data_IF_449300500036
#
_entry.id   IF_449300500036
#
_cell.length_a   1.000
_cell.length_b   1.000
_cell.length_c   1.000
_cell.angle_alpha   90.00
_cell.angle_beta   90.00
_cell.angle_gamma   90.00
#
_symmetry.space_group_name_H-M   'P 1'
#
loop_
_entity.id
_entity.type
_entity.pdbx_description
1 polymer ?
#
# COMPACT_ATOMS: atom_id res chain seq x y z
N UNK A 1 -9.35 -9.21 58.83
CA UNK A 1 -8.30 -9.71 57.74
C UNK A 1 -8.66 -9.03 56.64
N UNK A 2 -7.79 -8.28 56.71
CA UNK A 2 -7.22 -7.52 55.78
C UNK A 2 -6.67 -8.04 54.14
N UNK A 3 -6.79 -8.25 53.61
CA UNK A 3 -6.23 -8.51 51.76
C UNK A 3 -6.66 -7.42 50.68
N UNK A 4 -5.45 -7.02 50.68
CA UNK A 4 -5.14 -5.81 49.50
C UNK A 4 -5.66 -6.73 47.77
N UNK A 5 -6.93 -5.94 47.43
CA UNK A 5 -6.94 -6.44 45.69
C UNK A 5 -6.94 -5.07 45.44
N UNK A 6 -5.28 -4.82 44.59
CA UNK A 6 -4.63 -3.72 44.20
C UNK A 6 -4.31 -4.17 42.88
N UNK A 7 -5.68 -2.54 41.76
CA UNK A 7 -5.11 -2.75 40.61
C UNK A 7 -4.44 -3.52 39.76
N UNK A 8 -5.37 -3.76 38.39
CA UNK A 8 -5.43 -4.34 37.43
C UNK A 8 -6.03 -3.41 36.93
N UNK A 9 -5.63 -2.34 36.47
CA UNK A 9 -6.84 -1.35 35.77
C UNK A 9 -5.70 -0.42 35.29
N UNK A 10 -6.17 -0.23 33.66
CA UNK A 10 -6.05 0.77 32.54
C UNK A 10 -4.37 0.53 32.26
N UNK A 11 -3.61 -0.10 31.48
CA UNK A 11 -2.70 0.09 30.57
C UNK A 11 -2.89 0.30 29.04
N UNK A 12 -4.43 -0.12 28.71
CA UNK A 12 -4.90 -0.44 27.01
C UNK A 12 -5.08 0.89 27.02
N UNK A 13 -5.64 1.76 27.84
CA UNK A 13 -6.56 2.87 26.87
C UNK A 13 -5.66 4.04 26.30
N UNK A 14 -3.97 4.36 26.91
CA UNK A 14 -3.47 5.13 26.63
C UNK A 14 -2.67 5.51 25.41
N UNK A 15 -2.49 3.95 24.76
CA UNK A 15 -1.73 3.76 23.60
C UNK A 15 -2.88 3.94 22.22
N UNK A 16 -3.78 3.54 22.81
CA UNK A 16 -4.86 3.68 21.56
C UNK A 16 -5.01 5.64 21.29
N UNK A 17 -5.23 6.21 22.29
CA UNK A 17 -5.43 7.86 22.02
C UNK A 17 -4.06 8.42 21.41
N UNK A 18 -2.59 7.62 21.98
CA UNK A 18 -1.70 8.46 21.27
C UNK A 18 -1.48 8.21 20.04
N UNK A 19 -1.80 6.87 20.06
CA UNK A 19 -2.02 6.20 18.03
C UNK A 19 -2.87 7.52 17.40
N UNK A 20 -3.82 7.57 17.76
CA UNK A 20 -5.58 8.15 16.68
C UNK A 20 -4.68 9.92 16.83
N UNK A 21 -3.94 10.55 17.81
CA UNK A 21 -3.31 11.79 17.80
C UNK A 21 -2.28 11.74 16.88
N UNK A 22 -1.63 10.53 16.36
CA UNK A 22 -0.42 10.96 16.14
C UNK A 22 -0.89 10.61 14.21
N UNK A 23 -1.54 9.91 13.90
CA UNK A 23 -2.31 9.60 13.11
C UNK A 23 -3.09 10.83 12.86
N UNK A 24 -4.00 11.71 13.29
CA UNK A 24 -4.26 12.82 13.10
C UNK A 24 -3.50 13.66 12.69
N UNK A 25 -2.18 13.85 13.41
CA UNK A 25 -1.34 14.97 12.92
C UNK A 25 -0.73 14.86 11.60
N UNK A 26 -0.15 13.33 11.53
CA UNK A 26 0.15 12.46 10.07
C UNK A 26 -1.00 13.15 8.99
N UNK A 27 -2.06 13.03 9.23
CA UNK A 27 -3.05 13.32 8.04
C UNK A 27 -3.67 14.65 7.70
N UNK A 28 -3.62 15.49 9.12
CA UNK A 28 -3.58 17.23 8.45
C UNK A 28 -2.70 17.20 8.03
N UNK A 29 -0.98 16.98 8.43
CA UNK A 29 -0.02 17.62 7.39
C UNK A 29 0.24 16.96 6.08
N UNK A 30 0.25 15.86 5.82
CA UNK A 30 -0.38 14.83 4.88
C UNK A 30 -0.91 16.42 3.83
N UNK A 31 -2.54 16.43 4.24
CA UNK A 31 -3.53 17.25 3.40
C UNK A 31 -3.44 18.92 3.25
N UNK A 32 -2.97 19.13 4.31
CA UNK A 32 -2.28 20.57 4.11
C UNK A 32 -1.50 21.04 3.60
N UNK A 33 -0.33 20.03 2.74
CA UNK A 33 0.31 20.25 1.79
C UNK A 33 -0.33 20.34 0.18
N UNK A 34 -0.66 18.54 -0.14
CA UNK A 34 -1.58 18.13 -1.26
C UNK A 34 -2.04 19.10 -1.40
N UNK A 35 -3.69 19.60 -0.66
CA UNK A 35 -4.40 20.43 -0.73
C UNK A 35 -4.21 21.93 -1.07
N UNK A 36 -3.29 21.53 -0.57
CA UNK A 36 -2.67 23.66 -1.22
C UNK A 36 -1.53 23.63 -2.58
N UNK A 37 -1.50 22.35 -2.98
CA UNK A 37 -0.48 22.60 -4.30
C UNK A 37 1.21 22.66 -4.02
N UNK A 38 1.30 22.53 -2.49
CA UNK A 38 2.94 23.32 -2.41
C UNK A 38 3.93 22.11 -1.72
N UNK A 39 3.32 20.81 -2.04
CA UNK A 39 4.52 19.83 -2.25
C UNK A 39 5.38 19.88 -2.72
N UNK A 40 6.98 19.93 -2.60
CA UNK A 40 8.20 19.69 -3.45
C UNK A 40 8.66 18.05 -2.94
N UNK A 41 8.27 17.91 -4.79
CA UNK A 41 8.70 15.99 -4.29
C UNK A 41 9.96 16.00 -4.66
N UNK A 42 10.63 14.43 -4.18
CA UNK A 42 12.24 13.86 -4.21
C UNK A 42 11.75 13.02 -5.16
N UNK A 43 12.01 12.22 -6.21
CA UNK A 43 11.81 10.99 -6.73
C UNK A 43 12.77 9.93 -5.98
N UNK A 44 12.60 9.17 -5.18
CA UNK A 44 14.21 8.38 -4.91
C UNK A 44 13.71 6.72 -5.43
N UNK A 45 14.60 6.32 -5.53
CA UNK A 45 14.62 4.56 -5.56
C UNK A 45 15.00 4.37 -4.29
N UNK A 46 14.10 3.08 -4.48
CA UNK A 46 13.72 2.00 -3.18
C UNK A 46 15.32 1.43 -3.08
N UNK A 47 15.87 0.85 -4.32
CA UNK A 47 17.48 0.43 -3.74
C UNK A 47 17.89 0.93 -3.31
N UNK A 48 17.40 2.54 -2.77
CA UNK A 48 18.75 3.67 -2.06
C UNK A 48 18.33 3.68 -1.20
N UNK A 49 17.33 3.03 -0.35
CA UNK A 49 16.82 2.97 1.23
C UNK A 49 17.78 2.07 2.20
N UNK A 50 17.37 2.02 3.27
CA UNK A 50 18.36 0.73 4.32
C UNK A 50 17.11 0.00 4.12
N UNK A 51 17.81 -1.52 4.30
CA UNK A 51 16.47 -2.65 4.18
C UNK A 51 15.73 -2.62 5.15
N UNK A 52 16.13 -2.20 6.37
CA UNK A 52 15.10 -1.86 7.53
C UNK A 52 13.43 -0.97 7.07
N UNK A 53 13.97 0.21 5.63
CA UNK A 53 12.97 0.94 5.66
C UNK A 53 12.10 0.30 4.60
N UNK A 54 13.16 -0.75 3.77
CA UNK A 54 12.36 -1.48 2.09
C UNK A 54 11.35 -1.97 2.84
N UNK A 55 11.88 -2.55 3.80
CA UNK A 55 11.11 -3.99 4.62
C UNK A 55 9.58 -3.07 5.33
N UNK A 56 9.70 -2.07 5.70
CA UNK A 56 8.54 -1.42 6.18
C UNK A 56 7.90 -1.01 4.93
N UNK A 57 8.17 -0.06 4.30
CA UNK A 57 7.52 0.66 2.88
C UNK A 57 6.80 -1.12 2.32
N UNK A 58 7.39 -1.67 1.88
CA UNK A 58 6.34 -2.94 1.46
C UNK A 58 5.82 -3.39 2.14
N UNK A 59 5.80 -3.87 3.60
CA UNK A 59 4.67 -4.06 4.46
C UNK A 59 3.69 -3.05 4.50
N UNK A 60 3.80 -1.87 4.37
CA UNK A 60 2.72 -0.93 3.76
C UNK A 60 1.88 -1.40 2.61
N UNK A 61 2.92 -0.81 1.37
CA UNK A 61 2.39 -2.22 0.17
C UNK A 61 1.35 -3.09 0.36
N UNK A 62 2.28 -4.01 0.91
CA UNK A 62 1.36 -5.41 1.01
C UNK A 62 -0.04 -5.44 1.44
N UNK A 63 -0.13 -4.38 2.52
CA UNK A 63 -1.57 -4.07 3.03
C UNK A 63 -2.85 -3.33 2.37
N UNK A 64 -1.70 -2.38 1.76
CA UNK A 64 -2.91 -1.72 0.74
C UNK A 64 -3.20 -2.71 -0.47
N UNK A 65 -2.38 -3.70 -1.13
CA UNK A 65 -3.01 -4.32 -2.07
C UNK A 65 -3.41 -5.55 -1.59
N UNK A 66 -4.05 -6.04 -0.88
CA UNK A 66 -5.20 -6.54 -0.24
C UNK A 66 -6.19 -6.03 -0.65
N UNK A 67 -5.91 -4.64 -0.55
CA UNK A 67 -7.51 -4.44 -0.97
C UNK A 67 -8.12 -4.82 -2.66
N UNK A 68 -7.34 -4.92 -3.16
CA UNK A 68 -7.43 -5.25 -4.74
C UNK A 68 -8.36 -6.44 -4.75
N UNK A 69 -8.28 -7.52 -3.66
CA UNK A 69 -8.67 -8.56 -4.42
C UNK A 69 -10.63 -8.65 -3.74
N UNK A 70 -10.64 -7.22 -3.20
CA UNK A 70 -12.31 -6.84 -2.93
C UNK A 70 -12.65 -5.75 -4.15
N UNK A 71 -11.56 -4.94 -4.69
CA UNK A 71 -12.06 -3.81 -5.22
C UNK A 71 -11.45 -4.09 -7.03
N UNK A 72 -10.92 -5.10 -7.87
CA UNK A 72 -10.08 -5.20 -8.78
C UNK A 72 -10.48 -6.56 -9.42
N UNK A 73 -9.81 -7.55 -8.62
CA UNK A 73 -10.11 -8.91 -9.16
C UNK A 73 -11.09 -9.62 -8.77
N UNK A 74 -12.19 -8.64 -8.92
CA UNK A 74 -13.50 -9.64 -8.80
C UNK A 74 -14.19 -10.48 -10.10
N UNK A 75 -12.86 -10.72 -10.49
CA UNK A 75 -13.04 -11.42 -11.67
C UNK A 75 -12.44 -11.17 -13.17
N UNK A 76 -11.86 -9.76 -13.42
CA UNK A 76 -11.22 -9.15 -14.36
C UNK A 76 -10.07 -9.60 -14.48
N UNK A 77 -9.11 -9.68 -13.02
CA UNK A 77 -7.67 -9.67 -13.24
C UNK A 77 -7.54 -10.85 -12.16
N UNK A 78 -6.24 -11.61 -12.68
CA UNK A 78 -5.77 -12.42 -11.50
C UNK A 78 -4.32 -12.80 -11.59
N UNK A 79 -3.39 -12.19 -10.12
CA UNK A 79 -2.20 -11.92 -10.15
C UNK A 79 -1.63 -13.07 -10.51
N UNK A 80 -0.60 -13.05 -10.99
CA UNK A 80 0.41 -13.97 -11.09
C UNK A 80 1.18 -14.94 -10.57
N UNK A 81 1.14 -15.97 -10.77
CA UNK A 81 2.14 -16.98 -9.70
C UNK A 81 3.48 -16.23 -9.20
N UNK A 82 4.10 -16.08 -8.02
CA UNK A 82 4.97 -15.74 -7.46
C UNK A 82 5.21 -14.72 -7.60
N UNK A 83 4.10 -13.75 -7.99
CA UNK A 83 4.89 -12.43 -8.20
C UNK A 83 4.26 -11.06 -6.87
N UNK A 84 5.31 -10.49 -6.38
CA UNK A 84 4.87 -9.71 -5.04
C UNK A 84 4.92 -8.39 -5.38
N UNK A 85 4.11 -7.94 -4.51
CA UNK A 85 4.02 -6.63 -4.60
C UNK A 85 5.41 -5.43 -4.49
N UNK A 86 5.35 -4.54 -5.54
CA UNK A 86 6.38 -3.72 -5.81
C UNK A 86 6.10 -2.22 -5.61
N UNK A 87 7.47 -1.29 -5.52
CA UNK A 87 6.94 0.37 -5.95
C UNK A 87 7.19 0.12 -7.25
N UNK A 88 6.61 0.80 -8.36
CA UNK A 88 6.68 1.16 -9.90
C UNK A 88 7.50 2.76 -9.36
N UNK A 89 6.89 3.26 -8.42
CA UNK A 89 7.83 4.79 -8.31
C UNK A 89 7.69 5.08 -6.79
N UNK A 90 8.44 5.83 -6.15
CA UNK A 90 8.64 6.29 -4.85
C UNK A 90 9.15 7.88 -4.98
N UNK A 91 8.20 8.07 -4.11
CA UNK A 91 8.93 9.84 -3.98
C UNK A 91 8.72 10.76 -2.46
N UNK A 92 9.47 11.28 -2.08
CA UNK A 92 9.55 11.95 -1.10
C UNK A 92 8.51 13.38 -1.06
N UNK A 93 7.74 13.00 -0.06
CA UNK A 93 7.48 14.72 -0.14
C UNK A 93 7.48 15.41 1.07
N UNK A 94 7.56 16.81 0.58
CA UNK A 94 8.33 17.81 1.58
C UNK A 94 7.02 18.58 1.74
N UNK A 95 7.29 19.79 2.79
CA UNK A 95 6.51 20.71 3.04
C UNK A 95 7.29 22.13 2.24
N UNK A 96 6.44 23.21 2.12
CA UNK A 96 7.46 24.22 1.47
C UNK A 96 8.46 24.73 2.46
N UNK A 97 8.14 24.59 3.57
CA UNK A 97 9.05 24.54 4.87
C UNK A 97 10.67 23.97 4.86
N UNK A 98 10.68 23.21 3.55
CA UNK A 98 11.79 22.01 3.45
C UNK A 98 11.11 20.74 4.49
N UNK A 99 10.00 20.56 5.39
CA UNK A 99 10.11 19.55 6.22
C UNK A 99 9.60 18.29 5.65
N UNK A 100 10.48 16.71 6.17
CA UNK A 100 9.67 15.76 5.37
C UNK A 100 8.51 14.96 5.74
N UNK A 101 7.26 15.10 4.53
CA UNK A 101 5.92 14.67 5.08
C UNK A 101 5.14 13.40 5.55
N UNK A 102 5.71 13.00 3.80
CA UNK A 102 5.23 11.57 3.99
C UNK A 102 6.18 10.70 2.20
N UNK A 103 6.05 9.55 2.49
CA UNK A 103 6.00 8.79 1.28
C UNK A 103 5.27 8.56 0.23
N UNK A 104 5.47 9.15 -0.67
CA UNK A 104 3.87 8.90 -1.91
C UNK A 104 4.84 7.71 -2.89
N UNK A 105 4.07 6.74 -3.06
CA UNK A 105 4.45 5.40 -3.88
C UNK A 105 3.04 4.98 -4.76
N UNK A 106 3.77 4.89 -5.74
CA UNK A 106 2.59 4.01 -6.70
C UNK A 106 3.26 2.44 -6.19
N UNK A 107 2.38 1.50 -6.08
CA UNK A 107 2.82 0.06 -5.40
C UNK A 107 2.12 -0.86 -6.66
N UNK A 108 2.85 -1.67 -6.99
CA UNK A 108 2.25 -2.06 -7.95
C UNK A 108 2.22 -3.92 -8.08
N UNK A 109 1.62 -4.41 -8.79
CA UNK A 109 2.05 -6.06 -8.27
C UNK A 109 1.19 -7.18 -9.97
N UNK A 110 2.52 -7.31 -10.79
CA UNK A 110 2.05 -8.41 -11.89
C UNK A 110 0.62 -8.75 -11.90
N UNK A 111 0.11 -9.00 -13.13
CA UNK A 111 -1.73 -9.69 -13.06
C UNK A 111 -1.56 -9.91 -14.65
N UNK A 112 -2.38 -10.84 -15.09
CA UNK A 112 -3.25 -11.15 -16.19
C UNK A 112 -4.69 -10.41 -16.24
N UNK A 113 -5.03 -9.45 -17.24
CA UNK A 113 -6.57 -9.34 -17.31
C UNK A 113 -7.13 -10.71 -18.38
N UNK A 114 -8.10 -11.06 -16.97
CA UNK A 114 -8.66 -12.54 -17.60
C UNK A 114 -9.79 -12.36 -18.10
N UNK A 115 -10.55 -11.02 -18.80
CA UNK A 115 -11.28 -10.69 -19.69
C UNK A 115 -11.18 -10.43 -21.08
N UNK A 116 -9.24 -10.18 -21.19
CA UNK A 116 -9.01 -10.53 -22.36
C UNK A 116 -8.88 -11.93 -22.88
N UNK A 117 -9.53 -13.14 -22.53
CA UNK A 117 -8.58 -14.05 -22.57
C UNK A 117 -10.14 -15.23 -22.50
N UNK A 118 -10.38 -16.56 -23.07
CA UNK A 118 -11.08 -17.35 -22.63
C UNK A 118 -10.28 -18.71 -21.67
N UNK A 119 -10.71 -18.29 -20.67
CA UNK A 119 -10.14 -19.06 -19.60
C UNK A 119 -10.22 -20.57 -19.11
N UNK A 120 -9.92 -21.37 -19.39
CA UNK A 120 -10.53 -23.05 -19.33
C UNK A 120 -10.44 -23.38 -17.99
N UNK A 121 -11.59 -22.69 -16.92
CA UNK A 121 -11.65 -22.97 -15.73
C UNK A 121 -12.31 -23.88 -15.37
N UNK A 122 -12.09 -25.51 -16.41
CA UNK A 122 -12.68 -26.79 -15.73
C UNK A 122 -11.22 -27.75 -15.99
N UNK A 123 -10.14 -27.14 -16.27
CA UNK A 123 -9.03 -27.39 -16.35
C UNK A 123 -8.14 -27.59 -14.91
N UNK A 124 -6.97 -27.96 -14.85
CA UNK A 124 -6.41 -27.91 -13.54
C UNK A 124 -5.36 -26.67 -13.42
N UNK A 125 -4.75 -25.87 -12.40
CA UNK A 125 -4.56 -24.59 -11.80
C UNK A 125 -3.28 -24.61 -12.61
N UNK A 126 -2.15 -25.43 -13.14
CA UNK A 126 -0.68 -25.83 -13.55
C UNK A 126 -1.41 -25.47 -15.35
N UNK A 127 -2.44 -26.27 -15.68
CA UNK A 127 -2.81 -25.80 -17.11
C UNK A 127 -3.70 -24.42 -17.45
N UNK A 128 -4.62 -24.02 -16.33
CA UNK A 128 -4.48 -22.57 -16.10
C UNK A 128 -4.19 -20.92 -16.23
N UNK A 129 -2.85 -21.42 -15.36
CA UNK A 129 -1.50 -20.81 -15.43
C UNK A 129 -0.70 -20.61 -16.54
N UNK A 130 -0.54 -21.40 -17.25
CA UNK A 130 0.24 -21.85 -18.67
C UNK A 130 -0.72 -20.93 -20.06
N UNK A 131 -2.07 -21.34 -19.79
CA UNK A 131 -3.06 -20.53 -20.34
C UNK A 131 -2.87 -19.38 -20.07
N UNK A 132 -2.86 -18.39 -18.79
CA UNK A 132 -3.03 -17.27 -18.98
C UNK A 132 -1.29 -16.75 -19.20
N UNK A 133 -0.69 -17.42 -19.09
CA UNK A 133 0.34 -16.57 -19.88
C UNK A 133 0.75 -16.78 -21.48
N UNK A 134 0.45 -17.57 -21.70
CA UNK A 134 0.16 -17.59 -23.21
C UNK A 134 -0.29 -16.78 -23.94
N UNK A 135 -2.08 -16.75 -23.34
CA UNK A 135 -3.37 -15.80 -23.76
C UNK A 135 -3.88 -14.81 -23.14
N UNK A 136 -3.63 -14.54 -22.19
CA UNK A 136 -4.03 -13.47 -21.43
C UNK A 136 -3.23 -12.19 -21.80
N UNK A 137 -3.63 -10.85 -21.67
CA UNK A 137 -2.76 -9.44 -21.71
C UNK A 137 -2.22 -9.45 -19.96
N UNK A 138 -0.79 -9.36 -19.85
CA UNK A 138 -0.11 -9.03 -18.98
C UNK A 138 0.17 -7.88 -18.83
N UNK A 139 -0.02 -7.78 -17.35
CA UNK A 139 0.16 -6.15 -16.80
C UNK A 139 0.39 -6.56 -15.76
N UNK A 140 0.32 -4.46 -15.20
CA UNK A 140 0.32 -4.31 -13.62
C UNK A 140 -1.30 -3.89 -13.01
N UNK A 141 -1.41 -4.24 -12.02
CA UNK A 141 -2.71 -3.61 -11.43
C UNK A 141 -1.49 -2.94 -10.11
N UNK A 142 -2.52 -1.38 -10.26
CA UNK A 142 -1.14 -0.16 -9.54
C UNK A 142 -2.51 0.37 -8.73
N UNK A 143 -1.55 1.19 -7.56
CA UNK A 143 -2.24 2.12 -7.13
C UNK A 143 -1.66 2.59 -6.18
N UNK A 144 -1.96 3.85 -6.16
CA UNK A 144 -1.36 4.98 -4.86
C UNK A 144 -1.64 4.82 -3.28
N UNK A 145 -0.24 5.08 -2.91
CA UNK A 145 0.03 4.81 -1.80
C UNK A 145 0.74 6.19 -0.49
N UNK A 146 0.07 6.52 0.56
CA UNK A 146 0.69 7.39 1.29
C UNK A 146 1.46 6.84 2.48
N UNK A 147 3.05 6.86 2.73
CA UNK A 147 3.29 6.63 4.16
C UNK A 147 4.17 7.57 5.07
N UNK A 148 3.81 7.66 6.24
CA UNK A 148 4.43 8.60 7.23
C UNK A 148 5.97 8.33 7.42
N UNK A 149 6.76 9.10 7.15
CA UNK A 149 8.26 9.58 7.79
C UNK A 149 8.65 8.54 8.69
N UNK A 150 7.96 7.62 9.50
CA UNK A 150 8.10 6.82 10.42
C UNK A 150 7.77 5.94 10.12
N UNK A 151 7.25 5.47 8.91
CA UNK A 151 6.31 3.85 9.08
C UNK A 151 5.19 3.59 9.60
N UNK A 152 4.61 3.90 10.51
CA UNK A 152 3.84 3.79 11.31
C UNK A 152 2.52 3.96 11.11
N UNK A 153 1.88 5.13 9.98
CA UNK A 153 0.49 5.38 9.16
C UNK A 153 0.92 5.11 7.88
N UNK A 154 -0.36 4.48 7.69
CA UNK A 154 0.03 4.58 5.20
C UNK A 154 -1.75 4.92 5.37
N UNK A 155 -1.44 5.48 4.37
CA UNK A 155 -3.47 5.19 3.59
C UNK A 155 -3.45 5.45 1.94
N UNK A 156 -4.33 4.85 1.02
CA UNK A 156 -4.46 4.79 -0.06
C UNK A 156 -4.50 6.88 -0.25
N UNK A 157 -3.67 6.42 -1.64
CA UNK A 157 -3.90 7.90 -2.37
C UNK A 157 -5.58 7.55 -3.47
N UNK A 158 -6.21 8.64 -2.72
CA UNK A 158 -7.82 8.96 -3.17
C UNK A 158 -7.57 9.24 -4.86
N UNK A 159 -6.57 10.08 -4.99
CA UNK A 159 -6.36 10.21 -6.68
C UNK A 159 -5.58 9.67 -7.33
N UNK A 160 -5.04 8.15 -7.54
CA UNK A 160 -4.33 7.39 -7.89
C UNK A 160 -5.09 5.98 -7.17
N UNK A 161 -6.47 5.76 -7.48
CA UNK A 161 -7.35 4.54 -7.22
C UNK A 161 -6.83 3.32 -8.46
N UNK A 162 -7.13 2.47 -7.77
CA UNK A 162 -6.39 1.04 -8.49
C UNK A 162 -7.13 0.90 -10.41
N UNK A 163 -5.76 1.07 -10.85
CA UNK A 163 -6.30 0.76 -12.03
C UNK A 163 -5.22 -0.46 -12.70
N UNK A 164 -5.61 -0.91 -13.92
CA UNK A 164 -4.54 -1.86 -14.66
C UNK A 164 -4.06 -1.46 -15.95
N UNK A 165 -2.66 -1.74 -16.27
CA UNK A 165 -1.98 -1.23 -17.01
C UNK A 165 -1.38 -2.15 -17.80
N UNK A 166 -1.27 -2.50 -19.23
CA UNK A 166 -1.08 -3.39 -20.14
C UNK A 166 0.86 -3.14 -20.27
#
# INVERSE_FOLDING_TARGET
MKILLALMLSVFSVNAFASSKAEQTFLKKLYSVIEAGSEVTQEIDFDSLSAPDQAALLKAAEYESNIWYDTILEGDYQLKDGASVEFGSLTKIYSAAGEFVAYKGQIQHEAYDTGSCDIPYEEDDATIQEYMKENCVAGYISSGIYVSPDFKFHLRDENAIEDFEE
#
